data_IF_443369093832
#
_entry.id   IF_443369093832
#
_cell.length_a   1.000
_cell.length_b   1.000
_cell.length_c   1.000
_cell.angle_alpha   90.00
_cell.angle_beta   90.00
_cell.angle_gamma   90.00
#
_symmetry.space_group_name_H-M   'P 1'
#
loop_
_entity.id
_entity.type
_entity.pdbx_description
1 polymer ?
#
# COMPACT_ATOMS: atom_id res chain seq x y z
N UNK A 1 0.78 9.27 4.34
CA UNK A 1 -0.05 10.38 4.01
C UNK A 1 0.51 11.44 4.10
N UNK A 2 0.89 11.36 5.89
CA UNK A 2 1.14 12.64 6.53
C UNK A 2 1.89 13.87 5.58
N UNK A 3 3.39 12.82 5.01
CA UNK A 3 4.59 13.55 4.21
C UNK A 3 4.16 13.74 2.95
N UNK A 4 3.03 13.40 2.54
CA UNK A 4 2.19 14.31 1.18
C UNK A 4 1.67 15.68 1.35
N UNK A 5 1.25 15.88 2.48
CA UNK A 5 0.61 16.95 3.33
C UNK A 5 1.68 18.04 4.01
N UNK A 6 2.88 17.34 3.65
CA UNK A 6 4.08 18.22 4.47
C UNK A 6 4.26 18.40 6.40
N UNK A 7 3.24 17.21 6.67
CA UNK A 7 2.86 17.15 8.02
C UNK A 7 4.04 15.93 8.78
N UNK A 8 4.58 16.18 9.97
CA UNK A 8 5.50 15.63 10.72
C UNK A 8 4.58 14.61 12.13
N UNK A 9 4.77 13.73 12.05
CA UNK A 9 3.68 13.06 13.07
C UNK A 9 5.00 12.47 14.40
N UNK A 10 4.23 12.61 15.71
CA UNK A 10 4.76 12.00 16.61
C UNK A 10 4.62 10.58 16.36
N UNK A 11 5.61 9.35 17.08
CA UNK A 11 5.55 7.78 17.16
C UNK A 11 4.26 7.34 17.75
N UNK A 12 3.58 7.68 18.24
CA UNK A 12 1.94 7.56 18.93
C UNK A 12 1.05 8.22 17.79
N UNK A 13 1.35 9.25 17.02
CA UNK A 13 0.40 10.04 15.98
C UNK A 13 0.67 8.85 14.60
N UNK A 14 2.00 8.37 14.27
CA UNK A 14 1.61 7.31 13.63
C UNK A 14 1.59 6.02 13.59
N UNK A 15 1.23 5.77 14.81
CA UNK A 15 0.72 4.38 15.28
C UNK A 15 -0.73 4.12 15.07
N UNK A 16 -1.00 5.08 15.56
CA UNK A 16 -2.33 5.80 15.53
C UNK A 16 -3.46 5.81 14.04
N UNK A 17 -2.66 6.29 13.44
CA UNK A 17 -2.83 6.22 11.88
C UNK A 17 -2.61 5.48 11.26
N UNK A 18 -1.61 4.28 11.82
CA UNK A 18 -1.61 2.85 10.69
C UNK A 18 -2.37 2.21 11.21
N UNK A 19 -3.01 2.18 12.30
CA UNK A 19 -3.91 1.71 13.26
C UNK A 19 -5.55 2.06 12.43
N UNK A 20 -5.86 3.02 12.20
CA UNK A 20 -7.13 3.46 11.37
C UNK A 20 -6.97 2.78 9.83
N UNK A 21 -5.79 2.87 9.06
CA UNK A 21 -5.78 2.48 8.01
C UNK A 21 -6.02 1.11 7.84
N UNK A 22 -4.99 0.42 8.84
CA UNK A 22 -5.61 -0.75 9.05
C UNK A 22 -7.04 -1.44 9.35
N UNK A 23 -7.92 -0.37 10.26
CA UNK A 23 -9.11 -1.00 10.53
C UNK A 23 -9.97 -0.27 9.18
N UNK A 24 -9.58 0.65 8.14
CA UNK A 24 -10.18 1.00 7.40
C UNK A 24 -9.93 -0.14 6.47
N UNK A 25 -8.70 -0.80 5.92
CA UNK A 25 -9.06 -2.03 5.22
C UNK A 25 -9.98 -3.32 5.65
N UNK A 26 -9.84 -3.27 6.88
CA UNK A 26 -10.34 -4.17 7.53
C UNK A 26 -11.34 -4.48 7.49
N UNK A 27 -12.68 -2.94 7.65
CA UNK A 27 -13.98 -3.00 7.17
C UNK A 27 -14.06 -2.84 5.86
N UNK A 28 -13.68 -2.33 4.86
CA UNK A 28 -13.37 -2.64 3.05
C UNK A 28 -13.87 -4.16 2.63
N UNK A 29 -13.06 -4.72 3.54
CA UNK A 29 -13.09 -6.38 3.02
C UNK A 29 -13.85 -7.45 4.20
N UNK A 30 -13.67 -7.40 5.40
CA UNK A 30 -14.38 -8.05 5.87
C UNK A 30 -15.62 -7.60 6.54
N UNK A 31 -16.15 -6.57 6.07
CA UNK A 31 -17.89 -5.81 6.34
C UNK A 31 -18.62 -6.79 5.53
N UNK A 32 -19.00 -5.82 4.62
CA UNK A 32 -20.47 -6.19 3.47
C UNK A 32 -19.95 -6.68 1.98
N UNK A 33 -20.65 -7.94 1.71
CA UNK A 33 -20.13 -8.67 0.04
C UNK A 33 -19.95 -7.55 -1.02
N UNK A 34 -20.94 -6.87 -0.62
CA UNK A 34 -20.99 -5.61 -1.46
C UNK A 34 -19.70 -4.96 -1.92
N UNK A 35 -19.16 -4.55 -0.23
CA UNK A 35 -17.79 -3.47 -0.11
C UNK A 35 -16.51 -4.18 -0.87
N UNK A 36 -16.67 -5.16 -0.31
CA UNK A 36 -15.01 -6.29 -0.62
C UNK A 36 -15.36 -6.49 -2.43
N UNK A 37 -16.54 -6.42 -2.64
CA UNK A 37 -16.74 -7.09 -4.28
C UNK A 37 -16.04 -5.84 -4.62
N UNK A 38 -15.93 -4.52 -4.81
CA UNK A 38 -14.82 -3.36 -4.99
C UNK A 38 -13.64 -3.74 -5.15
N UNK A 39 -12.79 -4.64 -4.30
CA UNK A 39 -11.62 -5.38 -4.41
C UNK A 39 -11.40 -6.39 -5.09
N UNK A 40 -12.15 -6.87 -6.03
CA UNK A 40 -11.93 -8.32 -5.87
C UNK A 40 -10.44 -9.21 -5.86
N UNK A 41 -9.55 -8.31 -7.18
CA UNK A 41 -8.17 -8.61 -7.20
C UNK A 41 -7.77 -8.61 -5.58
N UNK A 42 -7.42 -7.71 -5.00
CA UNK A 42 -7.13 -7.93 -3.54
C UNK A 42 -7.69 -9.46 -2.79
N UNK A 43 -8.85 -9.58 -2.90
CA UNK A 43 -9.96 -10.77 -2.16
C UNK A 43 -9.36 -11.79 -2.89
N UNK A 44 -8.73 -12.09 -4.12
CA UNK A 44 -8.32 -13.30 -4.75
C UNK A 44 -7.31 -13.58 -4.36
N UNK A 45 -6.42 -12.74 -3.96
CA UNK A 45 -4.76 -12.90 -3.62
C UNK A 45 -4.74 -12.96 -2.07
N UNK A 46 -5.27 -12.94 -1.44
CA UNK A 46 -5.78 -13.07 0.46
C UNK A 46 -6.33 -14.49 -0.06
N UNK A 47 -7.63 -14.78 -0.97
CA UNK A 47 -8.03 -16.63 -0.66
C UNK A 47 -7.18 -17.03 -1.05
N UNK A 48 -6.40 -16.80 -1.97
CA UNK A 48 -5.21 -18.42 -2.46
C UNK A 48 -4.36 -18.46 -1.56
N UNK A 49 -3.60 -17.56 -0.03
CA UNK A 49 -3.13 -17.54 0.87
C UNK A 49 -3.96 -18.69 2.12
N UNK A 50 -4.66 -17.78 2.41
CA UNK A 50 -5.49 -18.12 3.54
C UNK A 50 -7.17 -18.26 3.36
N UNK A 51 -8.08 -18.16 4.12
CA UNK A 51 -9.44 -18.27 4.17
C UNK A 51 -9.86 -16.60 4.55
N UNK A 52 -10.93 -15.92 4.09
CA UNK A 52 -11.10 -15.04 4.16
C UNK A 52 -11.51 -14.50 6.14
N UNK A 53 -12.18 -15.74 6.64
CA UNK A 53 -12.42 -15.59 7.77
C UNK A 53 -11.52 -15.05 8.73
N UNK A 54 -10.13 -16.04 8.58
CA UNK A 54 -8.70 -16.26 8.67
C UNK A 54 -8.30 -14.95 8.95
N UNK A 55 -7.89 -14.27 7.73
CA UNK A 55 -7.58 -13.25 7.23
C UNK A 55 -8.21 -11.82 8.40
N UNK A 56 -9.60 -11.59 8.30
CA UNK A 56 -9.88 -10.71 9.10
C UNK A 56 -10.06 -10.70 10.56
N UNK A 57 -9.52 -12.19 10.80
CA UNK A 57 -9.33 -12.24 12.46
C UNK A 57 -8.05 -11.83 12.83
N UNK A 58 -7.04 -11.43 11.80
CA UNK A 58 -5.68 -11.29 11.91
C UNK A 58 -5.67 -9.91 11.90
N UNK A 59 -5.81 -9.10 10.84
CA UNK A 59 -6.15 -8.03 10.00
C UNK A 59 -5.78 -6.61 11.37
N UNK A 60 -6.94 -7.26 12.58
CA UNK A 60 -6.88 -5.94 13.19
C UNK A 60 -6.20 -5.97 13.97
N UNK A 61 -5.37 -7.55 14.21
CA UNK A 61 -4.13 -6.99 15.24
C UNK A 61 -3.13 -6.00 14.77
N UNK A 62 -2.05 -5.58 15.80
CA UNK A 62 -0.93 -4.72 15.50
C UNK A 62 0.01 -5.47 15.01
N UNK A 63 -0.10 -6.55 15.36
CA UNK A 63 1.15 -7.59 15.22
C UNK A 63 1.02 -8.47 13.44
N UNK A 64 0.08 -7.95 13.01
CA UNK A 64 -0.46 -8.38 11.50
C UNK A 64 0.48 -7.35 10.59
N UNK A 65 1.17 -7.97 9.67
CA UNK A 65 1.81 -7.10 8.46
C UNK A 65 1.30 -7.52 7.26
N UNK A 66 1.10 -5.86 6.73
CA UNK A 66 0.80 -5.54 5.85
C UNK A 66 1.30 -5.94 4.36
N UNK A 67 0.94 -6.20 3.43
CA UNK A 67 1.18 -6.38 1.98
C UNK A 67 0.56 -6.20 0.72
N UNK A 68 0.98 -6.33 -0.56
CA UNK A 68 0.36 -6.16 -1.64
C UNK A 68 -1.14 -5.95 -1.38
N UNK A 69 -1.52 -7.15 -1.26
CA UNK A 69 -3.40 -6.99 -0.84
C UNK A 69 -3.93 -5.64 -0.18
N UNK A 70 -3.08 -5.30 0.74
CA UNK A 70 -3.45 -4.17 1.66
C UNK A 70 -3.00 -2.69 0.90
N UNK A 71 -2.11 -2.69 0.32
CA UNK A 71 -1.38 -1.72 -0.94
C UNK A 71 -2.48 -1.25 -1.61
N UNK A 72 -3.31 -2.11 -2.24
CA UNK A 72 -4.39 -2.09 -3.43
C UNK A 72 -5.23 -1.31 -3.20
N UNK A 73 -5.76 -2.11 -1.91
CA UNK A 73 -6.68 -1.67 -1.18
C UNK A 73 -7.07 -0.23 -0.96
N UNK A 74 -6.02 0.10 -0.23
CA UNK A 74 -5.59 1.68 0.57
C UNK A 74 -5.12 2.20 -1.38
N UNK A 75 -4.68 2.11 -1.65
CA UNK A 75 -4.62 3.12 -3.11
C UNK A 75 -6.17 3.41 -3.73
N UNK A 76 -6.51 2.52 -4.16
CA UNK A 76 -8.16 2.57 -4.40
C UNK A 76 -8.99 3.18 -3.54
N UNK A 77 -9.15 3.03 -2.21
CA UNK A 77 -9.79 3.70 -1.07
C UNK A 77 -9.28 5.62 -1.19
N UNK A 78 -8.20 5.63 -0.69
CA UNK A 78 -7.41 6.77 -0.98
C UNK A 78 -7.52 7.05 -2.47
N UNK A 79 -7.81 6.87 -3.77
CA UNK A 79 -7.57 7.30 -4.76
C UNK A 79 -6.11 8.42 -5.18
N UNK A 80 -5.18 7.35 -4.44
CA UNK A 80 -3.56 7.68 -4.73
C UNK A 80 -2.71 6.81 -5.15
N UNK A 81 -2.24 6.63 -5.76
CA UNK A 81 -1.09 5.93 -6.13
C UNK A 81 0.07 5.52 -5.10
N UNK A 82 0.40 4.11 -5.43
CA UNK A 82 1.16 3.67 -4.68
C UNK A 82 2.05 3.24 -5.34
N UNK A 83 3.50 2.96 -4.99
CA UNK A 83 4.43 2.89 -5.94
C UNK A 83 5.47 2.34 -4.68
N UNK A 84 5.76 0.94 -5.18
CA UNK A 84 7.35 0.05 -3.99
C UNK A 84 8.24 -0.04 -4.91
N UNK A 85 8.77 0.38 -4.50
CA UNK A 85 10.66 0.36 -5.29
C UNK A 85 11.31 -1.03 -4.32
N UNK A 86 12.45 -1.20 -5.06
CA UNK A 86 13.49 -1.63 -4.77
C UNK A 86 14.79 -1.49 -4.95
N UNK A 87 16.47 -1.41 -4.14
CA UNK A 87 17.18 -0.75 -4.13
C UNK A 87 17.71 -1.95 -5.15
N UNK A 88 18.82 -0.76 -6.13
CA UNK A 88 18.74 -1.40 -7.52
C UNK A 88 20.04 -2.54 -7.12
N UNK A 89 20.85 -2.58 -6.18
CA UNK A 89 21.81 -3.50 -5.58
C UNK A 89 21.09 -5.08 -5.33
N UNK A 90 19.62 -4.70 -4.82
CA UNK A 90 19.18 -5.67 -4.58
C UNK A 90 18.56 -6.65 -5.86
N UNK A 91 18.01 -5.82 -6.32
CA UNK A 91 17.28 -6.51 -7.49
C UNK A 91 18.21 -7.24 -8.99
N UNK A 92 19.27 -6.67 -8.93
CA UNK A 92 20.40 -6.90 -9.92
C UNK A 92 21.25 -7.65 -8.96
N UNK A 93 21.64 -9.16 -9.09
CA UNK A 93 23.18 -9.39 -8.15
C UNK A 93 24.26 -9.07 -8.95
N UNK A 94 25.00 -8.29 -8.16
CA UNK A 94 26.26 -7.76 -8.79
C UNK A 94 25.97 -6.61 -9.89
N UNK A 95 24.87 -4.95 -9.88
CA UNK A 95 25.12 -3.70 -9.87
C UNK A 95 26.55 -3.26 -9.05
N UNK A 96 27.35 -3.36 -9.78
CA UNK A 96 28.54 -2.78 -8.64
C UNK A 96 28.54 -1.42 -8.62
N UNK A 97 27.96 -0.52 -9.33
CA UNK A 97 27.81 0.68 -9.22
C UNK A 97 26.14 1.18 -9.33
N UNK A 98 25.46 1.57 -8.42
CA UNK A 98 24.13 1.69 -9.04
C UNK A 98 23.21 2.42 -7.78
N UNK A 99 23.22 3.70 -7.83
CA UNK A 99 22.64 3.86 -5.98
C UNK A 99 20.89 4.49 -6.20
N UNK A 100 20.32 3.98 -7.28
CA UNK A 100 19.16 3.77 -7.65
C UNK A 100 18.18 2.96 -7.39
N UNK A 101 16.87 3.03 -7.31
CA UNK A 101 15.67 2.33 -6.74
C UNK A 101 14.97 2.21 -7.95
N UNK A 102 14.46 0.49 -8.52
CA UNK A 102 13.84 0.44 -9.35
C UNK A 102 12.21 0.27 -8.87
N UNK A 103 11.56 0.57 -9.47
CA UNK A 103 9.69 0.30 -9.22
C UNK A 103 9.84 -1.33 -9.60
N UNK A 104 8.86 -2.05 -8.51
CA UNK A 104 8.98 -3.29 -9.25
C UNK A 104 6.93 -3.52 -8.91
N UNK A 105 6.62 -2.93 -8.42
CA UNK A 105 4.92 -2.47 -8.19
C UNK A 105 4.13 -1.13 -8.63
N UNK A 106 3.08 -0.63 -8.74
CA UNK A 106 2.51 0.01 -9.01
C UNK A 106 0.96 -0.24 -9.00
N UNK A 107 0.55 0.88 -8.14
CA UNK A 107 -1.00 -0.34 -7.69
C UNK A 107 -2.06 1.24 -7.55
N UNK A 108 -3.31 1.73 -8.24
CA UNK A 108 -3.80 2.77 -8.76
C UNK A 108 -2.72 3.63 -9.67
N UNK A 109 -2.65 3.49 -10.83
CA UNK A 109 -1.58 4.46 -11.78
C UNK A 109 -2.95 5.29 -11.98
N UNK A 110 -4.03 4.45 -12.60
CA UNK A 110 -4.76 5.59 -12.63
C UNK A 110 -5.12 6.88 -12.05
N UNK A 111 -4.85 6.88 -10.80
CA UNK A 111 -4.86 8.08 -9.78
C UNK A 111 -3.64 9.30 -10.08
N UNK A 112 -3.32 8.72 -10.91
CA UNK A 112 -1.22 9.40 -11.17
C UNK A 112 -1.79 11.07 -11.97
N UNK A 113 -0.49 10.99 -12.30
CA UNK A 113 -0.49 12.04 -13.25
C UNK A 113 -1.84 12.19 -14.67
N UNK A 114 -1.83 11.21 -15.36
CA UNK A 114 -2.93 10.49 -15.97
C UNK A 114 -4.78 11.26 -15.34
N UNK A 115 -4.31 10.72 -14.20
CA UNK A 115 -6.12 11.79 -13.61
C UNK A 115 -6.22 12.78 -14.32
N UNK A 116 -5.27 13.91 -14.42
CA UNK A 116 -5.19 15.45 -14.29
C UNK A 116 -6.22 15.95 -15.80
N UNK A 117 -5.73 14.45 -16.68
CA UNK A 117 -6.62 14.78 -18.00
C UNK A 117 -7.99 15.10 -18.53
N UNK A 118 -8.55 14.14 -17.06
CA UNK A 118 -10.08 13.92 -17.13
C UNK A 118 -10.29 14.77 -16.55
N UNK A 119 -9.87 15.92 -15.65
CA UNK A 119 -10.63 16.90 -15.04
C UNK A 119 -10.67 16.98 -13.20
N UNK A 120 -9.72 15.94 -13.41
CA UNK A 120 -9.44 15.36 -11.46
C UNK A 120 -8.15 15.86 -10.92
N UNK A 121 -7.81 16.21 -9.70
CA UNK A 121 -6.61 16.75 -9.63
C UNK A 121 -5.55 15.45 -9.43
N UNK A 122 -4.95 15.15 -10.11
CA UNK A 122 -3.62 14.15 -9.55
C UNK A 122 -2.95 14.33 -8.29
N UNK A 123 -3.24 12.94 -7.52
CA UNK A 123 -2.77 12.62 -6.56
C UNK A 123 -0.98 12.53 -6.43
N UNK A 124 -0.02 12.99 -5.58
CA UNK A 124 1.28 12.53 -5.44
C UNK A 124 1.18 11.49 -4.61
N UNK A 125 1.76 10.49 -5.55
CA UNK A 125 1.87 8.93 -5.27
C UNK A 125 2.76 8.88 -4.02
N UNK A 126 2.28 8.10 -3.31
CA UNK A 126 2.98 7.24 -2.07
C UNK A 126 3.97 6.63 -2.26
N UNK A 127 5.53 6.63 -2.10
CA UNK A 127 6.43 5.26 -2.78
C UNK A 127 6.78 5.17 -0.96
N UNK A 128 7.13 3.67 -1.65
CA UNK A 128 7.31 2.70 -0.77
C UNK A 128 8.95 2.11 -1.15
N UNK A 129 9.85 1.82 0.36
CA UNK A 129 10.87 1.07 -0.18
C UNK A 129 10.89 -0.03 -0.10
N UNK A 130 11.08 -1.48 -0.34
CA UNK A 130 10.96 -2.43 -0.30
C UNK A 130 12.53 -2.82 -0.12
N UNK A 131 12.77 -3.56 1.59
CA UNK A 131 14.13 -4.06 1.86
C UNK A 131 14.29 -5.62 0.79
N UNK A 132 13.60 -5.84 0.05
CA UNK A 132 13.53 -7.26 -0.47
C UNK A 132 13.72 -8.67 0.19
N UNK A 133 13.13 -8.58 1.89
CA UNK A 133 12.84 -9.38 2.53
C UNK A 133 11.37 -8.97 3.01
N UNK A 134 10.69 -8.03 4.08
CA UNK A 134 9.43 -8.13 4.60
C UNK A 134 9.35 -6.85 4.99
N UNK A 135 10.03 -5.93 4.54
CA UNK A 135 9.84 -4.47 5.60
C UNK A 135 9.91 -3.49 4.15
N UNK A 136 8.81 -2.55 4.78
CA UNK A 136 8.81 -1.43 3.45
C UNK A 136 8.58 0.26 4.37
N UNK A 137 10.12 1.44 3.72
CA UNK A 137 10.10 2.46 4.37
C UNK A 137 9.21 3.02 3.31
N UNK A 138 9.22 4.05 3.79
CA UNK A 138 8.74 4.97 2.97
C UNK A 138 9.91 6.42 2.02
N UNK A 139 9.81 6.66 0.95
CA UNK A 139 10.32 6.67 0.03
C UNK A 139 10.02 8.15 -0.06
N UNK A 140 11.22 9.19 0.60
CA UNK A 140 10.73 10.61 0.51
C UNK A 140 11.22 11.14 -0.85
#
# INVERSE_FOLDING_TARGET
>A
MAANKSMALSPSDETREADELRMAVADALCGSEKRRAAYEEALIAITVEESLKRYCQRITRSDFWGGESELLVLSRMCSQPIIVYIPEAKARQGARWGGGFLPIAEYGSEYGRGAAAHGNKARKPVRLLYNGVNHYDLLM
#
